data_IF_075289095029
#
_entry.id   IF_075289095029
#
_cell.length_a   1.000
_cell.length_b   1.000
_cell.length_c   1.000
_cell.angle_alpha   90.00
_cell.angle_beta   90.00
_cell.angle_gamma   90.00
#
_symmetry.space_group_name_H-M   'P 1'
#
loop_
_entity.id
_entity.type
_entity.pdbx_description
1 polymer ?
#
# COMPACT_ATOMS: atom_id res chain seq x y z
N UNK A 1 26.01 -23.75 15.66
CA UNK A 1 25.11 -24.03 14.34
C UNK A 1 23.87 -23.20 14.14
N UNK A 2 23.88 -22.93 13.40
CA UNK A 2 22.32 -22.28 13.17
C UNK A 2 21.23 -23.23 13.56
N UNK A 3 20.49 -22.76 14.39
CA UNK A 3 19.25 -23.66 14.46
C UNK A 3 18.08 -23.94 13.73
N UNK A 4 18.37 -23.36 12.67
CA UNK A 4 17.66 -23.30 11.26
C UNK A 4 18.02 -24.90 11.25
N UNK A 5 16.52 -25.22 10.29
CA UNK A 5 16.14 -26.76 9.58
C UNK A 5 17.44 -26.94 9.28
N UNK A 6 18.31 -28.40 9.62
CA UNK A 6 19.05 -29.55 8.66
C UNK A 6 19.43 -28.90 7.47
N UNK A 7 18.43 -29.04 6.48
CA UNK A 7 18.50 -28.83 5.00
C UNK A 7 18.79 -27.01 4.11
N UNK A 8 18.69 -26.03 5.30
CA UNK A 8 19.17 -24.82 4.91
C UNK A 8 19.94 -24.62 4.97
N UNK A 9 20.81 -24.29 3.55
CA UNK A 9 22.19 -23.96 3.30
C UNK A 9 22.13 -22.25 3.32
N UNK A 10 23.47 -21.94 3.39
CA UNK A 10 23.59 -20.55 3.32
C UNK A 10 24.83 -20.07 2.27
N UNK A 11 24.31 -18.96 1.74
CA UNK A 11 24.96 -19.03 0.61
C UNK A 11 26.32 -19.09 0.51
N UNK A 12 27.05 -18.29 1.75
CA UNK A 12 28.24 -18.18 1.91
C UNK A 12 29.62 -17.31 1.06
N UNK A 13 28.93 -16.59 -0.17
CA UNK A 13 29.74 -16.08 -1.04
C UNK A 13 30.28 -14.67 -0.39
N UNK A 14 31.08 -14.38 -1.20
CA UNK A 14 31.69 -12.74 -0.18
C UNK A 14 30.21 -11.82 -0.01
N UNK A 15 30.44 -10.96 1.25
CA UNK A 15 29.67 -10.16 1.02
C UNK A 15 29.72 -8.87 0.66
N UNK A 16 28.30 -8.32 0.00
CA UNK A 16 28.66 -7.30 -0.80
C UNK A 16 28.16 -6.25 0.20
N UNK A 17 28.13 -4.92 -0.35
CA UNK A 17 27.76 -3.21 0.41
C UNK A 17 26.62 -3.42 1.27
N UNK A 18 25.35 -4.75 0.39
CA UNK A 18 24.06 -4.48 0.65
C UNK A 18 23.78 -4.89 2.07
N UNK A 19 22.74 -4.09 3.04
CA UNK A 19 22.48 -4.63 4.29
C UNK A 19 21.38 -5.23 3.78
N UNK A 20 21.70 -6.89 4.91
CA UNK A 20 20.66 -7.27 5.34
C UNK A 20 19.44 -7.20 6.04
N UNK A 21 18.15 -7.37 6.07
CA UNK A 21 17.12 -6.96 6.11
C UNK A 21 15.79 -8.22 6.79
N UNK A 22 15.94 -8.11 7.74
CA UNK A 22 14.26 -8.78 8.14
C UNK A 22 13.24 -8.90 8.10
N UNK A 23 12.05 -9.79 7.99
CA UNK A 23 10.82 -9.36 7.93
C UNK A 23 10.16 -9.50 9.09
N UNK A 24 8.93 -8.73 9.76
CA UNK A 24 8.09 -8.75 10.83
C UNK A 24 7.88 -9.91 11.52
N UNK A 25 7.97 -11.34 10.53
CA UNK A 25 7.82 -12.41 11.31
C UNK A 25 9.58 -12.89 12.11
N UNK A 26 10.33 -12.59 11.54
CA UNK A 26 11.69 -12.50 12.03
C UNK A 26 12.52 -11.27 12.85
N UNK A 27 11.63 -10.57 12.90
CA UNK A 27 12.20 -9.20 13.63
C UNK A 27 12.93 -9.67 14.72
N UNK A 28 14.26 -8.66 14.87
CA UNK A 28 15.44 -9.00 16.39
C UNK A 28 16.05 -10.33 15.95
N UNK A 29 15.58 -11.30 15.29
CA UNK A 29 16.61 -12.81 15.20
C UNK A 29 17.66 -12.75 14.51
N UNK A 30 18.69 -13.10 15.62
CA UNK A 30 20.37 -13.25 14.70
C UNK A 30 20.15 -14.55 13.61
N UNK A 31 20.79 -14.12 12.41
CA UNK A 31 20.76 -14.93 10.94
C UNK A 31 21.27 -15.93 11.69
N UNK A 32 22.48 -16.14 12.40
CA UNK A 32 22.96 -17.25 12.63
C UNK A 32 22.88 -18.19 14.06
N UNK A 33 22.20 -17.63 14.87
CA UNK A 33 21.88 -18.39 15.79
C UNK A 33 20.24 -18.25 16.13
N UNK A 34 19.35 -17.77 15.76
CA UNK A 34 17.88 -17.17 16.04
C UNK A 34 17.97 -16.77 17.48
N UNK A 35 18.60 -16.54 17.66
CA UNK A 35 18.85 -15.50 19.30
C UNK A 35 18.12 -14.21 19.15
N UNK A 36 17.28 -13.58 19.86
CA UNK A 36 16.70 -12.17 20.00
C UNK A 36 18.12 -11.64 20.69
N UNK A 37 19.03 -12.16 21.04
CA UNK A 37 19.46 -11.33 22.21
C UNK A 37 20.92 -10.97 21.46
N UNK A 38 21.33 -9.28 22.04
CA UNK A 38 22.46 -8.96 22.05
C UNK A 38 23.28 -8.94 20.24
N UNK A 39 22.56 -8.34 19.42
CA UNK A 39 22.65 -7.18 18.30
C UNK A 39 24.30 -6.47 18.62
N UNK A 40 25.30 -7.31 17.71
CA UNK A 40 26.86 -6.86 17.61
C UNK A 40 27.09 -6.29 16.58
N UNK A 41 26.49 -7.08 15.04
CA UNK A 41 26.97 -6.47 14.11
C UNK A 41 26.21 -6.91 13.17
N UNK A 42 25.80 -5.75 11.55
CA UNK A 42 25.70 -5.62 10.87
C UNK A 42 25.43 -6.52 9.60
N UNK A 43 24.22 -7.15 9.37
CA UNK A 43 24.20 -8.64 8.47
C UNK A 43 24.48 -8.04 6.99
N UNK A 44 25.66 -8.34 6.19
CA UNK A 44 25.78 -8.15 4.67
C UNK A 44 24.98 -8.88 3.66
N UNK A 45 24.49 -9.10 2.73
CA UNK A 45 24.41 -9.79 1.80
C UNK A 45 25.17 -9.94 1.00
N UNK A 46 25.31 -10.83 -0.22
CA UNK A 46 26.41 -11.00 -1.69
C UNK A 46 25.77 -10.24 -2.16
N UNK A 47 26.35 -9.45 -3.32
CA UNK A 47 26.09 -8.91 -4.47
C UNK A 47 25.00 -9.75 -5.27
N UNK A 48 24.84 -10.88 -5.61
CA UNK A 48 24.00 -12.07 -6.03
C UNK A 48 22.28 -12.26 -5.68
N UNK A 49 22.40 -12.38 -4.37
CA UNK A 49 21.14 -12.25 -3.39
C UNK A 49 20.47 -11.48 -2.96
N UNK A 50 21.40 -9.86 -3.08
CA UNK A 50 20.53 -8.55 -3.57
C UNK A 50 20.61 -8.16 -4.78
N UNK A 51 20.36 -8.71 -5.95
CA UNK A 51 20.03 -8.67 -7.62
C UNK A 51 18.64 -8.31 -7.91
N UNK A 52 18.05 -7.50 -8.50
CA UNK A 52 16.47 -7.31 -9.08
C UNK A 52 15.69 -7.96 -7.76
N UNK A 53 14.92 -8.74 -8.15
CA UNK A 53 13.91 -9.62 -7.53
C UNK A 53 14.13 -9.60 -6.26
N UNK A 54 15.46 -9.89 -5.69
CA UNK A 54 15.42 -10.41 -4.49
C UNK A 54 16.00 -9.35 -3.74
N UNK A 55 16.17 -8.27 -4.20
CA UNK A 55 16.51 -6.91 -3.11
C UNK A 55 15.42 -6.48 -2.01
N UNK A 56 15.54 -6.52 -0.58
CA UNK A 56 14.89 -6.14 -0.07
C UNK A 56 13.92 -7.42 0.46
N UNK A 57 14.45 -8.57 0.44
CA UNK A 57 13.92 -9.95 1.03
C UNK A 57 14.63 -10.33 2.25
N UNK A 58 13.88 -10.97 3.28
CA UNK A 58 14.17 -11.51 4.65
C UNK A 58 15.29 -11.98 4.57
N UNK A 59 16.01 -12.08 4.92
CA UNK A 59 17.26 -12.95 4.75
C UNK A 59 17.13 -14.56 5.26
N UNK A 60 16.45 -14.50 6.31
CA UNK A 60 15.86 -16.17 7.25
C UNK A 60 15.01 -16.46 5.88
N UNK A 61 13.65 -16.26 6.02
CA UNK A 61 12.97 -16.67 5.04
C UNK A 61 12.25 -16.33 3.84
N UNK A 62 13.17 -15.73 2.90
CA UNK A 62 13.41 -15.12 1.72
C UNK A 62 12.13 -14.50 1.54
N UNK A 63 11.07 -14.22 2.49
CA UNK A 63 9.69 -13.06 2.41
C UNK A 63 10.02 -12.06 2.16
N UNK A 64 9.23 -11.48 1.57
CA UNK A 64 9.26 -9.66 0.83
C UNK A 64 9.20 -8.80 2.31
N UNK A 65 9.95 -8.01 2.70
CA UNK A 65 10.13 -7.37 3.13
C UNK A 65 8.76 -6.13 3.15
N UNK A 66 7.91 -6.15 3.79
CA UNK A 66 6.84 -5.31 3.60
C UNK A 66 7.59 -4.19 2.43
N UNK A 67 7.75 -4.51 0.84
CA UNK A 67 7.37 -3.21 -0.25
C UNK A 67 5.93 -3.29 0.49
N UNK A 68 5.72 -1.70 1.12
CA UNK A 68 4.52 -1.27 1.28
C UNK A 68 3.10 -1.88 1.20
N UNK A 69 2.29 -2.06 2.44
CA UNK A 69 0.96 -1.87 2.10
C UNK A 69 1.10 -0.57 1.03
N UNK A 70 1.30 -0.62 -0.37
CA UNK A 70 0.16 -0.28 -1.36
C UNK A 70 -1.13 -1.45 -0.74
N UNK A 71 -1.60 -0.43 0.35
CA UNK A 71 -3.03 -0.83 0.70
C UNK A 71 -3.58 -1.04 -0.60
N UNK A 72 -5.23 -2.70 0.04
CA UNK A 72 -5.57 -2.33 -1.45
C UNK A 72 -6.69 -1.17 -2.41
N UNK A 73 -5.94 -0.34 -2.80
CA UNK A 73 -6.33 1.01 -3.48
C UNK A 73 -6.13 0.05 -5.25
N UNK A 74 -7.16 -0.99 -4.99
CA UNK A 74 -7.39 -1.51 -6.48
C UNK A 74 -7.71 -0.35 -6.86
N UNK A 75 -6.82 -0.30 -8.41
CA UNK A 75 -6.91 0.87 -9.35
C UNK A 75 -8.15 0.92 -9.25
N UNK A 76 -8.90 2.07 -8.61
CA UNK A 76 -10.23 2.71 -8.92
C UNK A 76 -10.67 2.58 -10.09
N UNK A 77 -11.55 1.83 -11.03
CA UNK A 77 -12.28 2.12 -12.24
C UNK A 77 -12.13 3.78 -12.27
N UNK A 78 -12.22 4.01 -13.24
CA UNK A 78 -11.97 5.79 -13.51
C UNK A 78 -13.55 5.83 -14.04
N UNK A 79 -14.40 5.22 -12.69
CA UNK A 79 -16.04 6.27 -12.79
C UNK A 79 -15.21 7.88 -12.69
N UNK A 80 -16.34 8.77 -13.39
CA UNK A 80 -16.22 9.94 -13.71
C UNK A 80 -16.50 10.19 -12.19
N UNK A 81 -15.41 10.83 -11.20
CA UNK A 81 -15.34 11.16 -9.74
C UNK A 81 -17.15 12.11 -9.67
N UNK A 82 -17.90 11.57 -8.52
CA UNK A 82 -19.02 12.41 -8.00
C UNK A 82 -18.87 14.18 -8.28
N UNK A 83 -17.64 13.99 -7.89
CA UNK A 83 -16.84 15.64 -7.77
C UNK A 83 -16.87 16.12 -9.61
N UNK A 84 -16.80 15.31 -10.29
CA UNK A 84 -16.84 16.15 -11.81
C UNK A 84 -18.44 15.63 -12.03
N UNK A 85 -18.95 14.92 -11.81
CA UNK A 85 -20.65 14.85 -11.81
C UNK A 85 -21.24 16.58 -11.50
N UNK A 86 -20.86 16.67 -10.28
CA UNK A 86 -21.79 17.88 -9.67
C UNK A 86 -20.59 18.85 -10.09
N UNK A 87 -19.08 19.02 -10.81
CA UNK A 87 -19.52 20.16 -11.28
C UNK A 87 -19.80 20.15 -12.56
N UNK A 88 -20.16 19.10 -13.30
CA UNK A 88 -21.07 19.63 -14.83
C UNK A 88 -22.17 19.80 -14.59
N UNK A 89 -23.22 19.38 -13.34
CA UNK A 89 -24.45 19.92 -13.17
C UNK A 89 -24.21 21.54 -13.01
N UNK A 90 -23.74 21.90 -11.83
CA UNK A 90 -23.56 23.14 -11.43
C UNK A 90 -23.12 24.15 -12.49
N UNK A 91 -22.63 23.62 -13.34
CA UNK A 91 -22.67 24.68 -14.78
C UNK A 91 -23.43 24.70 -15.56
N UNK A 92 -24.26 23.49 -15.59
CA UNK A 92 -25.66 23.36 -16.46
C UNK A 92 -26.70 24.17 -15.97
N UNK A 93 -26.78 24.31 -14.64
CA UNK A 93 -27.51 25.00 -14.14
C UNK A 93 -27.30 26.69 -13.85
N UNK A 94 -25.57 26.78 -14.01
CA UNK A 94 -25.27 28.51 -14.26
C UNK A 94 -26.16 28.89 -15.89
N UNK A 95 -26.69 27.77 -16.72
CA UNK A 95 -27.19 28.79 -18.02
C UNK A 95 -28.50 29.17 -17.76
N UNK A 96 -28.39 30.91 -17.99
CA UNK A 96 -29.74 31.62 -18.09
C UNK A 96 -30.86 30.88 -19.37
N UNK A 97 -31.01 30.04 -19.88
CA UNK A 97 -31.82 29.60 -20.96
C UNK A 97 -32.66 28.46 -20.18
N UNK A 98 -32.61 28.20 -19.22
CA UNK A 98 -33.46 26.65 -18.85
C UNK A 98 -34.83 27.26 -18.04
N UNK A 99 -35.32 26.14 -18.57
CA UNK A 99 -37.19 26.06 -18.60
C UNK A 99 -37.33 25.47 -16.59
N UNK A 100 -37.78 26.29 -15.95
CA UNK A 100 -37.96 26.12 -14.83
C UNK A 100 -38.34 24.90 -14.49
N UNK A 101 -38.87 23.61 -15.30
CA UNK A 101 -38.96 22.17 -14.82
C UNK A 101 -37.94 21.75 -15.15
N UNK A 102 -37.36 21.94 -16.11
CA UNK A 102 -35.57 21.09 -16.02
C UNK A 102 -34.55 21.66 -14.84
N UNK A 103 -35.22 22.81 -14.51
CA UNK A 103 -34.27 23.28 -13.65
C UNK A 103 -33.82 23.22 -11.90
N UNK A 104 -35.36 22.68 -11.46
CA UNK A 104 -35.71 21.77 -10.53
C UNK A 104 -35.86 20.49 -10.51
N UNK A 105 -35.74 19.82 -11.81
CA UNK A 105 -35.13 18.44 -12.20
C UNK A 105 -33.62 17.77 -11.85
N UNK A 106 -32.93 18.83 -12.17
CA UNK A 106 -31.63 19.23 -12.21
C UNK A 106 -30.85 18.92 -10.88
N UNK A 107 -31.68 20.41 -10.34
CA UNK A 107 -31.18 20.92 -8.79
C UNK A 107 -31.59 19.68 -8.23
N UNK A 108 -32.66 18.45 -8.29
CA UNK A 108 -32.71 17.65 -7.08
C UNK A 108 -31.64 16.70 -7.75
N UNK A 109 -31.48 16.26 -8.95
CA UNK A 109 -30.35 15.45 -9.62
C UNK A 109 -29.01 16.33 -8.29
N UNK A 110 -28.47 17.31 -8.51
CA UNK A 110 -27.75 18.09 -7.83
C UNK A 110 -27.28 16.85 -6.63
N UNK A 111 -28.81 17.46 -5.94
CA UNK A 111 -28.55 17.32 -4.29
C UNK A 111 -28.58 15.61 -3.42
N UNK A 112 -29.05 14.82 -4.60
CA UNK A 112 -29.14 13.53 -4.85
C UNK A 112 -27.02 13.13 -4.72
N UNK A 113 -26.66 13.72 -5.55
CA UNK A 113 -25.50 13.33 -5.97
C UNK A 113 -24.25 13.44 -4.57
N UNK A 114 -24.43 15.45 -4.34
CA UNK A 114 -24.03 15.63 -3.16
C UNK A 114 -24.33 14.42 -1.92
N UNK A 115 -25.42 14.16 -1.47
CA UNK A 115 -25.68 13.36 -0.53
C UNK A 115 -24.86 12.26 -0.63
N UNK A 116 -24.56 11.41 -1.94
CA UNK A 116 -24.10 10.29 -2.16
C UNK A 116 -22.16 10.43 -1.65
N UNK A 117 -21.97 11.82 -2.14
CA UNK A 117 -20.82 12.25 -1.85
C UNK A 117 -20.36 12.56 -0.27
N UNK A 118 -21.44 12.79 0.32
CA UNK A 118 -21.49 12.98 2.14
C UNK A 118 -21.58 12.01 2.88
N UNK A 119 -22.08 10.60 2.64
CA UNK A 119 -22.28 9.24 2.70
C UNK A 119 -21.08 8.42 2.72
N UNK A 120 -19.81 8.58 1.68
CA UNK A 120 -18.86 8.10 1.34
C UNK A 120 -17.80 8.67 1.91
N UNK A 121 -17.82 10.37 2.52
CA UNK A 121 -16.88 10.78 3.26
C UNK A 121 -16.95 10.04 4.69
N UNK A 122 -18.13 9.36 4.67
CA UNK A 122 -18.37 9.45 6.12
C UNK A 122 -17.95 8.18 6.24
N UNK A 123 -18.09 7.26 5.76
CA UNK A 123 -17.65 6.00 5.38
C UNK A 123 -16.20 5.94 5.35
N UNK A 124 -15.83 6.46 4.57
CA UNK A 124 -13.89 6.93 4.66
C UNK A 124 -13.80 6.93 6.01
N UNK A 125 -14.30 8.24 6.18
CA UNK A 125 -13.99 8.80 7.88
C UNK A 125 -13.79 7.61 9.03
N UNK A 126 -15.07 6.82 9.43
CA UNK A 126 -15.47 6.02 10.00
C UNK A 126 -14.26 4.97 9.91
N UNK A 127 -13.76 4.44 8.75
CA UNK A 127 -12.35 3.34 8.42
C UNK A 127 -10.93 4.27 8.99
N UNK A 128 -11.07 5.23 9.29
CA UNK A 128 -9.74 5.94 9.36
C UNK A 128 -9.74 6.01 10.75
N UNK A 129 -11.14 5.76 11.61
CA UNK A 129 -10.58 5.73 13.44
C UNK A 129 -10.15 4.05 13.84
#
# INVERSE_FOLDING_TARGET
MAKHHPDLIMCRKQPGIAIGRLCEKDDGKCVICDSYVKPQTLVRVCDECNYGTFQGRCVICGGTILRMKKTDVKPKKKTPSLKNKIRNLERFLKKDTLPEDMRLAKEEELKELQRQTEGKQEEDKSREI
#
